data_IF_120267628166
#
_entry.id   IF_120267628166
#
_cell.length_a   1.000
_cell.length_b   1.000
_cell.length_c   1.000
_cell.angle_alpha   90.00
_cell.angle_beta   90.00
_cell.angle_gamma   90.00
#
_symmetry.space_group_name_H-M   'P 1'
#
loop_
_entity.id
_entity.type
_entity.pdbx_description
1 polymer ?
#
# COMPACT_ATOMS: atom_id res chain seq x y z
N UNK A 1 -6.85 18.83 9.72
CA UNK A 1 -5.77 19.60 10.10
C UNK A 1 -4.72 18.58 9.42
N UNK A 2 -3.96 19.77 9.25
CA UNK A 2 -2.11 19.81 9.40
C UNK A 2 -1.46 18.98 10.57
N UNK A 3 -0.80 17.79 10.30
CA UNK A 3 -0.06 16.77 11.18
C UNK A 3 1.12 17.81 10.72
N UNK A 4 2.00 18.21 11.94
CA UNK A 4 3.38 18.77 12.03
C UNK A 4 3.78 18.02 11.60
N UNK A 5 5.47 18.41 10.66
CA UNK A 5 6.82 17.22 10.51
C UNK A 5 6.89 17.11 12.08
N UNK A 6 7.27 16.07 11.70
CA UNK A 6 8.07 15.14 13.07
C UNK A 6 9.58 14.90 12.28
N UNK A 7 10.57 13.88 13.32
CA UNK A 7 11.89 13.96 13.46
C UNK A 7 12.04 12.71 12.47
N UNK A 8 10.96 11.63 12.55
CA UNK A 8 10.97 10.15 11.55
C UNK A 8 9.36 10.32 10.86
N UNK A 9 9.63 9.41 9.86
CA UNK A 9 8.55 8.81 9.43
C UNK A 9 7.25 7.98 10.10
N UNK A 10 8.00 6.87 11.05
CA UNK A 10 7.35 6.28 11.97
C UNK A 10 6.08 7.02 13.08
N UNK A 11 7.04 8.51 13.40
CA UNK A 11 6.38 9.08 14.49
C UNK A 11 5.25 10.20 13.52
N UNK A 12 5.42 10.72 12.40
CA UNK A 12 4.46 11.18 11.83
C UNK A 12 3.01 9.84 11.30
N UNK A 13 3.18 8.89 11.22
CA UNK A 13 2.25 8.19 10.80
C UNK A 13 1.81 7.43 12.61
N UNK A 14 2.43 7.72 13.48
CA UNK A 14 1.93 7.25 14.77
C UNK A 14 1.12 8.89 15.04
N UNK A 15 1.58 9.83 14.67
CA UNK A 15 0.45 11.07 14.73
C UNK A 15 -0.87 11.19 14.09
N UNK A 16 -0.91 10.53 12.76
CA UNK A 16 -2.01 10.76 11.43
C UNK A 16 -3.03 9.31 12.16
N UNK A 17 -2.37 8.24 12.77
CA UNK A 17 -3.36 7.13 13.48
C UNK A 17 -3.91 7.48 14.67
N UNK A 18 -3.56 8.64 15.37
CA UNK A 18 -4.00 9.18 16.29
C UNK A 18 -4.87 10.64 16.19
N UNK A 19 -4.59 10.56 15.22
CA UNK A 19 -5.14 12.26 14.76
C UNK A 19 -6.92 11.97 14.82
N UNK A 20 -7.38 12.71 14.99
CA UNK A 20 -9.52 12.58 14.91
C UNK A 20 -9.83 12.63 13.26
N UNK A 21 -10.39 11.53 12.81
CA UNK A 21 -10.76 11.91 11.62
C UNK A 21 -12.15 12.41 11.39
N UNK A 22 -12.02 13.70 10.19
CA UNK A 22 -13.73 14.16 10.38
C UNK A 22 -14.52 13.46 10.33
N UNK A 23 -15.83 14.22 10.22
CA UNK A 23 -16.85 13.53 10.00
C UNK A 23 -17.87 12.83 8.65
N UNK A 24 -18.31 12.40 8.15
CA UNK A 24 -18.46 11.47 7.04
C UNK A 24 -18.68 12.97 5.87
N UNK A 25 -19.22 14.08 6.32
CA UNK A 25 -19.67 14.59 5.04
C UNK A 25 -18.47 15.33 5.04
N UNK A 26 -17.57 16.31 6.00
CA UNK A 26 -15.96 16.55 6.37
C UNK A 26 -15.24 16.05 5.05
N UNK A 27 -15.23 14.24 5.18
CA UNK A 27 -14.61 13.68 4.57
C UNK A 27 -14.63 13.38 3.28
N UNK A 28 -16.15 13.25 2.57
CA UNK A 28 -16.89 13.64 1.24
C UNK A 28 -16.49 15.15 0.60
N UNK A 29 -16.84 16.07 1.41
CA UNK A 29 -16.57 16.83 0.97
C UNK A 29 -14.95 17.23 0.42
N UNK A 30 -14.12 16.34 1.19
CA UNK A 30 -12.63 16.64 0.95
C UNK A 30 -12.54 15.99 -0.27
N UNK A 31 -12.82 14.55 -0.77
CA UNK A 31 -12.73 13.76 -1.47
C UNK A 31 -13.16 14.63 -3.00
N UNK A 32 -14.45 15.08 -2.82
CA UNK A 32 -14.86 15.79 -3.91
C UNK A 32 -13.91 17.00 -4.13
N UNK A 33 -13.62 18.12 -3.24
CA UNK A 33 -12.68 18.96 -3.51
C UNK A 33 -11.16 18.35 -4.04
N UNK A 34 -11.06 17.22 -3.55
CA UNK A 34 -9.51 17.07 -4.47
C UNK A 34 -9.76 16.50 -5.78
N UNK A 35 -10.61 16.02 -5.90
CA UNK A 35 -10.76 15.75 -7.58
C UNK A 35 -10.75 16.58 -7.97
N UNK A 36 -11.81 17.95 -8.01
CA UNK A 36 -11.66 19.20 -8.65
C UNK A 36 -10.79 19.60 -8.59
N UNK A 37 -9.81 19.97 -7.55
CA UNK A 37 -8.50 20.08 -7.73
C UNK A 37 -7.41 19.56 -8.22
N UNK A 38 -7.32 18.26 -8.61
CA UNK A 38 -6.68 17.09 -9.27
C UNK A 38 -6.53 17.63 -10.52
N UNK A 39 -8.23 17.57 -10.95
CA UNK A 39 -8.36 18.09 -12.61
C UNK A 39 -8.20 19.32 -12.73
N UNK A 40 -8.18 20.52 -12.17
CA UNK A 40 -7.49 21.88 -12.39
C UNK A 40 -6.13 21.69 -12.33
N UNK A 41 -5.62 21.27 -12.21
CA UNK A 41 -4.12 20.86 -11.79
C UNK A 41 -3.48 20.37 -13.39
N UNK A 42 -4.28 19.65 -14.15
CA UNK A 42 -4.21 18.80 -15.16
C UNK A 42 -4.12 17.16 -15.32
N UNK A 43 -4.30 16.58 -13.92
CA UNK A 43 -4.09 15.77 -13.75
C UNK A 43 -5.32 14.73 -14.94
N UNK A 44 -4.91 13.52 -15.31
CA UNK A 44 -5.23 12.80 -16.24
C UNK A 44 -5.82 11.25 -15.81
N UNK A 45 -5.11 10.59 -14.96
CA UNK A 45 -4.94 9.54 -14.53
C UNK A 45 -4.61 9.46 -12.93
N UNK A 46 -5.02 9.00 -12.21
CA UNK A 46 -5.08 8.61 -10.71
C UNK A 46 -4.71 7.42 -10.22
N UNK A 47 -3.69 7.14 -9.59
CA UNK A 47 -3.44 5.33 -8.33
C UNK A 47 -4.13 6.10 -7.43
N UNK A 48 -4.95 5.70 -6.52
CA UNK A 48 -5.81 6.57 -5.27
C UNK A 48 -5.62 4.96 -4.28
N UNK A 49 -4.39 5.50 -3.08
CA UNK A 49 -4.47 4.35 -2.12
C UNK A 49 -5.42 4.46 -1.12
N UNK A 50 -6.68 3.49 -1.42
CA UNK A 50 -7.61 3.65 -0.43
C UNK A 50 -7.89 3.04 0.94
N UNK A 51 -8.20 2.73 2.18
CA UNK A 51 -8.80 1.90 3.12
C UNK A 51 -9.98 1.68 3.29
N UNK A 52 -10.67 2.72 2.20
CA UNK A 52 -12.07 2.47 2.79
C UNK A 52 -13.22 2.00 1.78
N UNK A 53 -12.33 2.37 0.52
CA UNK A 53 -12.84 2.28 -1.00
C UNK A 53 -13.99 3.70 -0.82
N UNK A 54 -14.20 4.35 0.08
CA UNK A 54 -14.94 6.07 -0.40
C UNK A 54 -15.02 6.68 -1.26
N UNK A 55 -13.72 6.53 -1.99
CA UNK A 55 -13.10 7.64 -2.93
C UNK A 55 -13.93 6.98 -4.33
N UNK A 56 -14.42 5.46 -5.13
CA UNK A 56 -15.01 5.17 -6.09
C UNK A 56 -15.63 5.43 -6.32
N UNK A 57 -17.16 5.74 -5.62
CA UNK A 57 -17.77 6.41 -6.16
C UNK A 57 -18.12 8.10 -6.76
N UNK A 58 -17.27 9.17 -5.81
CA UNK A 58 -16.87 9.98 -6.28
C UNK A 58 -16.42 9.90 -7.53
N UNK A 59 -14.91 9.03 -7.73
CA UNK A 59 -14.20 8.93 -8.83
C UNK A 59 -14.86 9.15 -9.83
N UNK A 60 -15.99 7.68 -9.80
CA UNK A 60 -16.89 7.51 -11.22
C UNK A 60 -17.58 8.53 -11.77
N UNK A 61 -18.16 9.23 -10.93
CA UNK A 61 -19.05 10.80 -11.35
C UNK A 61 -18.02 11.51 -11.65
N UNK A 62 -16.66 11.48 -11.98
CA UNK A 62 -15.86 12.82 -12.72
C UNK A 62 -15.20 12.24 -13.68
N UNK A 63 -15.15 13.45 -14.69
CA UNK A 63 -14.43 12.72 -15.63
C UNK A 63 -12.62 12.71 -15.45
N UNK A 64 -11.89 12.02 -14.79
CA UNK A 64 -10.81 11.85 -14.69
C UNK A 64 -10.78 9.95 -13.91
N UNK A 65 -9.81 9.25 -15.04
CA UNK A 65 -9.75 8.11 -15.18
C UNK A 65 -8.71 7.72 -13.43
N UNK A 66 -9.40 6.46 -13.10
CA UNK A 66 -8.37 6.24 -11.64
C UNK A 66 -8.29 4.80 -11.40
N UNK A 67 -6.97 4.10 -10.85
CA UNK A 67 -7.20 3.35 -10.38
C UNK A 67 -7.10 3.35 -9.13
N UNK A 68 -8.20 2.49 -7.95
CA UNK A 68 -8.42 2.46 -6.82
C UNK A 68 -8.10 1.40 -6.32
N UNK A 69 -6.62 1.94 -5.37
CA UNK A 69 -5.86 -0.05 -4.29
C UNK A 69 -6.76 0.32 -2.65
N UNK A 70 -7.42 -0.86 -3.18
CA UNK A 70 -8.14 -1.33 -1.71
C UNK A 70 -6.87 -1.83 -1.16
N UNK A 71 -5.84 -0.90 0.48
CA UNK A 71 -5.20 -1.12 0.91
C UNK A 71 -5.16 -1.73 1.95
N UNK A 72 -4.29 -3.08 2.19
CA UNK A 72 -4.41 -4.11 3.59
C UNK A 72 -3.34 -3.61 4.61
N UNK A 73 -3.42 -3.85 5.16
CA UNK A 73 -2.36 -3.64 6.71
C UNK A 73 -2.65 -5.67 7.64
N UNK A 74 -1.68 -5.66 8.35
CA UNK A 74 -1.90 -6.80 9.16
C UNK A 74 -0.91 -7.61 8.99
N UNK A 75 -0.26 -6.95 9.80
CA UNK A 75 1.74 -7.17 10.21
C UNK A 75 1.22 -8.52 10.88
N UNK A 76 0.39 -8.47 12.03
CA UNK A 76 -0.12 -9.49 12.80
C UNK A 76 -1.50 -10.61 12.50
N UNK A 77 -1.54 -10.39 11.15
CA UNK A 77 -2.94 -11.31 11.08
C UNK A 77 -3.06 -12.62 11.16
N UNK A 78 -4.06 -13.21 11.86
CA UNK A 78 -3.66 -14.39 12.53
C UNK A 78 -4.75 -15.47 11.62
N UNK A 79 -5.21 -14.88 10.12
CA UNK A 79 -5.62 -15.53 9.16
C UNK A 79 -5.29 -14.50 7.75
N UNK A 80 -4.07 -14.81 7.02
CA UNK A 80 -3.74 -13.88 5.82
C UNK A 80 -4.36 -14.48 4.88
N UNK A 81 -4.95 -15.55 4.70
CA UNK A 81 -5.69 -16.51 3.61
C UNK A 81 -6.75 -15.82 3.44
N UNK A 82 -7.82 -15.95 4.96
CA UNK A 82 -9.31 -15.38 4.66
C UNK A 82 -9.26 -13.59 4.61
N UNK A 83 -8.10 -12.63 5.09
CA UNK A 83 -7.87 -11.54 5.03
C UNK A 83 -7.85 -11.32 3.56
N UNK A 84 -6.59 -11.71 2.68
CA UNK A 84 -6.63 -11.82 1.49
C UNK A 84 -7.57 -12.07 0.25
N UNK A 85 -8.20 -13.01 0.57
CA UNK A 85 -9.24 -13.55 0.11
C UNK A 85 -10.93 -12.30 0.36
N UNK A 86 -10.51 -11.97 1.56
CA UNK A 86 -11.89 -11.11 1.81
C UNK A 86 -11.53 -9.65 0.92
N UNK A 87 -10.82 -9.30 0.90
CA UNK A 87 -10.00 -8.46 0.29
C UNK A 87 -10.31 -8.29 -1.51
N UNK A 88 -9.99 -9.32 -1.88
CA UNK A 88 -9.91 -9.31 -3.50
C UNK A 88 -11.62 -9.93 -3.81
N UNK A 89 -12.41 -10.15 -2.68
CA UNK A 89 -13.91 -10.34 -3.12
C UNK A 89 -14.24 -8.90 -3.02
N UNK A 90 -14.00 -8.43 -2.38
CA UNK A 90 -14.42 -6.77 -1.90
C UNK A 90 -14.28 -5.80 -3.56
N UNK A 91 -13.34 -6.41 -3.98
CA UNK A 91 -12.91 -5.19 -5.51
C UNK A 91 -13.43 -6.23 -6.64
N UNK A 92 -14.06 -5.53 -7.35
CA UNK A 92 -14.19 -6.19 -8.40
C UNK A 92 -13.09 -5.77 -9.88
N UNK A 93 -12.08 -6.62 -9.36
CA UNK A 93 -10.97 -6.40 -10.47
C UNK A 93 -11.09 -6.54 -11.91
N UNK A 94 -12.22 -7.32 -12.08
CA UNK A 94 -12.20 -7.59 -13.88
C UNK A 94 -13.11 -6.36 -14.24
N UNK A 95 -13.68 -5.14 -13.66
CA UNK A 95 -14.75 -4.16 -13.76
C UNK A 95 -13.67 -2.91 -14.29
N UNK A 96 -14.18 -2.36 -15.13
CA UNK A 96 -13.36 -0.92 -15.71
C UNK A 96 -14.59 -0.55 -15.85
N UNK A 97 -15.26 0.43 -14.59
CA UNK A 97 -16.72 0.66 -14.80
C UNK A 97 -16.47 2.44 -15.07
N UNK A 98 -16.86 3.09 -16.23
CA UNK A 98 -16.56 4.56 -16.01
C UNK A 98 -15.14 5.23 -15.72
N UNK A 99 -14.07 4.57 -16.39
CA UNK A 99 -12.90 4.96 -16.18
C UNK A 99 -12.15 4.60 -15.16
N UNK A 100 -12.97 4.14 -13.77
CA UNK A 100 -12.39 3.87 -12.62
C UNK A 100 -12.28 1.79 -12.52
N UNK A 101 -10.73 1.78 -12.17
CA UNK A 101 -10.56 0.50 -12.05
C UNK A 101 -10.43 0.06 -10.03
N UNK A 102 -11.30 -0.93 -9.75
CA UNK A 102 -10.35 -1.20 -8.34
C UNK A 102 -9.33 -2.56 -7.95
N UNK A 103 -8.28 -1.91 -7.50
CA UNK A 103 -7.41 -3.15 -7.37
C UNK A 103 -7.29 -3.26 -5.56
N UNK A 104 -5.96 -4.04 -5.59
CA UNK A 104 -5.23 -4.06 -4.01
C UNK A 104 -4.00 -3.59 -3.63
N UNK A 105 -3.73 -3.43 -2.99
CA UNK A 105 -2.41 -2.61 -1.82
C UNK A 105 -2.19 -3.49 -1.11
N UNK A 106 -0.56 -3.94 -1.24
CA UNK A 106 -0.17 -4.51 0.62
C UNK A 106 0.54 -3.38 0.96
N UNK A 107 0.32 -2.37 1.96
CA UNK A 107 0.80 -1.25 2.04
C UNK A 107 2.14 -1.01 2.24
N UNK A 108 2.88 -1.95 3.25
CA UNK A 108 4.23 -1.83 3.10
C UNK A 108 5.12 -3.02 4.34
N UNK A 109 6.32 -3.37 3.45
CA UNK A 109 6.80 -4.60 4.54
C UNK A 109 6.81 -4.15 6.06
N UNK A 110 7.06 -3.13 6.52
CA UNK A 110 6.86 -3.00 8.17
C UNK A 110 5.32 -3.00 8.77
N UNK A 111 4.21 -2.71 7.70
CA UNK A 111 2.89 -2.80 8.21
C UNK A 111 1.73 -4.07 7.98
N UNK A 112 2.57 -5.31 6.76
CA UNK A 112 1.63 -6.36 6.38
C UNK A 112 3.06 -7.30 6.47
N UNK A 113 2.50 -8.63 6.81
CA UNK A 113 3.33 -9.68 7.06
C UNK A 113 3.42 -10.32 5.53
N UNK A 114 5.16 -11.10 5.47
CA UNK A 114 5.10 -11.73 4.01
C UNK A 114 3.94 -12.80 4.16
N UNK A 115 3.59 -13.54 5.08
CA UNK A 115 2.25 -14.13 4.76
C UNK A 115 0.92 -13.85 3.66
N UNK A 116 1.07 -13.14 4.74
CA UNK A 116 -0.65 -11.93 3.90
C UNK A 116 0.31 -11.49 1.90
N UNK A 117 1.23 -10.96 2.10
CA UNK A 117 1.75 -10.69 0.93
C UNK A 117 2.07 -11.76 0.01
N UNK A 118 2.05 -13.12 0.33
CA UNK A 118 2.14 -14.29 -0.36
C UNK A 118 0.40 -14.62 -0.50
N UNK A 119 -0.12 -14.60 0.50
CA UNK A 119 -2.12 -15.03 0.13
C UNK A 119 -2.23 -13.91 -0.94
N UNK A 120 -2.25 -12.99 -0.87
CA UNK A 120 -2.97 -11.87 -1.72
C UNK A 120 -2.09 -12.07 -3.19
N UNK A 121 -0.59 -12.57 -3.34
CA UNK A 121 -0.40 -13.04 -4.64
C UNK A 121 -0.98 -14.29 -5.13
N UNK A 122 -1.33 -15.30 -4.09
CA UNK A 122 -2.13 -15.76 -4.86
C UNK A 122 -3.13 -16.02 -5.16
N UNK A 123 -4.21 -15.61 -4.37
CA UNK A 123 -5.51 -15.03 -4.53
C UNK A 123 -5.76 -13.87 -6.35
N UNK A 124 -4.66 -12.91 -6.29
CA UNK A 124 -4.77 -12.47 -7.60
C UNK A 124 -4.32 -12.92 -8.63
N UNK A 125 -3.40 -14.14 -8.56
CA UNK A 125 -2.52 -14.83 -9.60
C UNK A 125 -3.94 -15.93 -9.91
N UNK A 126 -4.82 -16.00 -9.24
CA UNK A 126 -5.68 -17.02 -9.75
C UNK A 126 -6.87 -16.43 -10.63
N UNK A 127 -7.25 -15.20 -10.03
CA UNK A 127 -8.68 -14.19 -10.34
C UNK A 127 -7.84 -13.43 -11.23
N UNK A 128 -7.36 -12.78 -11.32
CA UNK A 128 -6.59 -11.53 -12.65
C UNK A 128 -5.26 -11.75 -12.28
N UNK A 129 -4.56 -12.21 -13.11
CA UNK A 129 -2.89 -12.23 -12.79
C UNK A 129 -2.51 -10.76 -13.03
N UNK A 130 -3.29 -9.97 -14.44
CA UNK A 130 -2.43 -8.77 -15.09
C UNK A 130 -2.60 -7.46 -14.27
N UNK A 131 -3.70 -7.61 -12.72
CA UNK A 131 -4.17 -6.52 -12.29
C UNK A 131 -3.06 -5.94 -11.57
N UNK A 132 -3.24 -4.62 -11.71
CA UNK A 132 -2.30 -3.34 -11.43
C UNK A 132 -2.41 -3.85 -9.82
N UNK A 133 -0.84 -3.86 -9.47
CA UNK A 133 -1.16 -4.21 -7.68
C UNK A 133 -0.04 -2.85 -7.22
N UNK A 134 0.01 -2.36 -5.98
CA UNK A 134 0.79 -1.63 -5.80
C UNK A 134 1.21 -1.85 -4.01
N UNK A 135 2.73 -1.38 -3.98
CA UNK A 135 3.42 -1.66 -2.19
C UNK A 135 3.97 -0.34 -2.21
N UNK A 136 4.11 -0.01 -1.13
CA UNK A 136 5.12 1.40 -0.86
C UNK A 136 6.34 0.38 -0.46
N UNK A 137 7.39 0.88 -0.57
CA UNK A 137 8.52 0.23 -0.78
C UNK A 137 9.95 0.98 -0.48
N UNK A 138 10.65 1.03 0.62
CA UNK A 138 12.34 1.86 0.41
C UNK A 138 11.44 3.04 0.69
N UNK A 139 10.79 3.34 1.51
CA UNK A 139 10.60 4.89 1.50
C UNK A 139 10.90 5.49 2.54
N UNK A 140 11.59 5.06 3.89
CA UNK A 140 12.43 5.26 4.63
C UNK A 140 13.41 4.59 5.60
N UNK A 141 14.80 5.15 5.47
CA UNK A 141 16.02 4.69 6.39
C UNK A 141 15.34 3.46 7.26
N UNK A 142 14.20 3.59 7.94
CA UNK A 142 13.96 2.95 8.89
C UNK A 142 13.36 1.72 8.66
N UNK A 143 13.03 1.45 7.19
CA UNK A 143 12.16 0.47 6.66
C UNK A 143 13.42 -0.29 6.41
N UNK A 144 15.02 0.06 6.07
CA UNK A 144 15.55 -0.64 5.56
C UNK A 144 16.28 -1.42 7.14
N UNK A 145 16.25 -0.30 7.94
CA UNK A 145 16.96 -1.23 9.63
C UNK A 145 15.97 -2.38 9.92
N UNK A 146 14.20 -2.00 9.58
CA UNK A 146 13.20 -2.90 10.30
C UNK A 146 13.36 -4.29 9.20
N UNK A 147 13.96 -4.18 8.20
CA UNK A 147 14.16 -5.39 7.07
C UNK A 147 15.40 -6.41 7.91
N UNK A 148 16.50 -5.38 7.88
CA UNK A 148 17.65 -6.12 8.20
C UNK A 148 17.48 -6.65 9.73
N UNK A 149 17.29 -6.12 10.78
CA UNK A 149 17.01 -6.59 11.87
C UNK A 149 16.04 -6.49 13.03
N UNK A 150 15.13 -6.33 12.34
CA UNK A 150 13.57 -6.68 13.09
C UNK A 150 13.48 -5.38 13.78
N UNK A 151 14.56 -4.03 13.97
CA UNK A 151 14.23 -3.49 15.23
C UNK A 151 13.67 -2.17 14.70
N UNK A 152 14.28 -0.97 15.65
CA UNK A 152 13.94 0.56 15.36
C UNK A 152 12.76 0.78 15.13
N UNK A 153 12.30 2.16 15.09
CA UNK A 153 11.16 2.73 15.09
C UNK A 153 9.60 2.36 14.92
N UNK A 154 9.82 1.10 13.41
CA UNK A 154 8.75 0.91 12.93
C UNK A 154 8.45 -0.23 13.70
N UNK A 155 9.52 -1.42 14.42
CA UNK A 155 8.95 -2.28 14.97
C UNK A 155 8.19 -1.36 16.79
N UNK A 156 9.24 -0.35 17.07
CA UNK A 156 8.22 0.25 18.42
C UNK A 156 6.69 0.87 18.29
N UNK A 157 6.53 1.21 17.09
CA UNK A 157 5.37 1.90 16.71
C UNK A 157 4.21 0.49 16.80
N UNK A 158 4.59 -0.55 16.01
CA UNK A 158 4.31 -1.82 16.02
C UNK A 158 3.52 -2.62 17.52
N UNK A 159 4.63 -2.45 18.12
CA UNK A 159 4.32 -2.92 19.23
C UNK A 159 3.63 -1.96 20.13
N UNK A 160 3.36 -0.46 20.27
CA UNK A 160 2.61 0.50 20.66
C UNK A 160 1.10 0.29 20.40
N UNK A 161 1.15 0.02 19.26
CA UNK A 161 -0.18 -0.14 18.37
C UNK A 161 -0.87 -1.46 19.06
N UNK A 162 -0.35 -2.43 19.23
CA UNK A 162 -0.69 -4.12 19.34
C UNK A 162 -0.63 -4.72 17.79
N UNK A 163 0.23 -4.41 17.25
CA UNK A 163 0.19 -4.95 15.92
C UNK A 163 1.13 -5.93 15.76
N UNK A 164 2.44 -6.06 16.62
CA UNK A 164 3.27 -6.45 16.71
C UNK A 164 3.19 -7.82 16.50
N UNK A 165 4.23 -8.94 15.98
CA UNK A 165 3.86 -10.07 15.86
C UNK A 165 5.35 -10.70 16.44
N UNK A 166 5.28 -11.23 17.46
CA UNK A 166 6.63 -12.06 18.56
C UNK A 166 6.96 -13.20 17.49
N UNK A 167 6.08 -13.79 16.60
CA UNK A 167 6.97 -15.05 15.58
C UNK A 167 7.67 -14.81 14.76
N UNK A 168 8.07 -12.88 13.94
CA UNK A 168 7.98 -12.49 13.32
C UNK A 168 9.80 -13.00 13.26
N UNK A 169 10.68 -13.17 12.04
CA UNK A 169 11.95 -12.95 12.18
C UNK A 169 12.47 -12.06 10.94
N UNK A 170 13.29 -11.14 11.00
CA UNK A 170 13.43 -10.41 10.35
C UNK A 170 14.38 -11.06 8.81
N UNK A 171 13.52 -10.51 7.47
CA UNK A 171 13.98 -11.48 6.61
C UNK A 171 15.85 -11.02 6.01
N UNK A 172 16.14 -9.88 6.95
CA UNK A 172 18.04 -9.82 6.42
C UNK A 172 18.39 -9.62 5.10
N UNK A 173 17.47 -8.91 4.07
CA UNK A 173 17.39 -8.67 2.81
C UNK A 173 17.02 -6.92 2.37
N UNK A 174 17.66 -7.20 1.48
CA UNK A 174 16.99 -5.48 1.19
C UNK A 174 15.63 -5.60 0.60
N UNK A 175 15.25 -4.22 0.16
CA UNK A 175 13.79 -4.31 0.08
C UNK A 175 13.42 -5.29 -1.63
N UNK A 176 14.13 -5.06 -2.43
CA UNK A 176 13.76 -5.52 -3.92
C UNK A 176 13.80 -6.95 -3.56
N UNK A 177 14.63 -7.43 -2.83
CA UNK A 177 14.97 -8.99 -2.54
C UNK A 177 13.77 -9.61 -1.96
N UNK A 178 13.23 -8.74 -0.96
CA UNK A 178 12.31 -9.18 -0.12
C UNK A 178 10.77 -8.88 -0.88
N UNK A 179 10.36 -8.36 -1.64
CA UNK A 179 9.51 -8.51 -2.86
C UNK A 179 9.64 -10.02 -3.61
N UNK A 180 10.46 -10.17 -4.38
CA UNK A 180 11.24 -11.62 -5.00
C UNK A 180 10.70 -12.22 -3.70
N UNK A 181 10.90 -12.63 -2.80
CA UNK A 181 10.40 -13.82 -1.44
C UNK A 181 8.91 -14.14 -1.07
N UNK A 182 8.39 -12.76 -1.45
CA UNK A 182 6.95 -12.61 -1.00
C UNK A 182 6.43 -13.11 -2.36
N UNK A 183 6.87 -13.64 -3.65
CA UNK A 183 6.36 -13.29 -4.78
C UNK A 183 5.90 -12.23 -5.62
N UNK A 184 6.22 -10.85 -5.24
CA UNK A 184 5.69 -9.71 -5.65
C UNK A 184 6.87 -9.08 -6.75
N UNK A 185 6.80 -10.07 -8.06
CA UNK A 185 8.31 -9.57 -9.12
C UNK A 185 7.86 -9.98 -9.88
N UNK A 186 6.77 -9.22 -10.89
CA UNK A 186 6.11 -9.20 -11.89
C UNK A 186 5.96 -7.95 -12.97
N UNK A 187 5.22 -7.68 -13.97
CA UNK A 187 5.09 -6.72 -14.36
C UNK A 187 3.37 -5.78 -14.00
N UNK A 188 2.56 -6.73 -13.09
CA UNK A 188 1.74 -6.03 -12.31
C UNK A 188 2.08 -5.40 -11.19
N UNK A 189 3.30 -5.58 -10.47
CA UNK A 189 3.74 -4.54 -9.36
C UNK A 189 3.91 -3.12 -9.70
N UNK A 190 3.54 -2.46 -8.86
CA UNK A 190 3.86 -0.44 -8.98
C UNK A 190 4.52 -0.70 -7.87
N UNK A 191 5.99 -0.18 -7.38
CA UNK A 191 6.53 0.00 -6.00
C UNK A 191 6.33 1.79 -6.73
N UNK A 192 5.76 1.95 -5.07
CA UNK A 192 5.79 3.97 -4.60
C UNK A 192 6.44 4.11 -3.99
N UNK A 193 7.02 5.28 -3.89
CA UNK A 193 8.52 5.69 -3.45
C UNK A 193 9.83 5.51 -3.93
N UNK A 194 10.18 4.08 -3.52
CA UNK A 194 11.58 3.48 -3.86
C UNK A 194 12.77 4.64 -3.55
N UNK A 195 12.86 5.63 -2.38
CA UNK A 195 13.93 6.47 -2.04
C UNK A 195 14.79 5.48 -1.88
N UNK A 196 14.96 4.47 -1.03
CA UNK A 196 16.18 4.14 -0.43
C UNK A 196 16.27 2.93 -1.09
N UNK A 197 15.92 2.24 -2.40
CA UNK A 197 16.50 1.51 -3.35
C UNK A 197 18.18 1.46 -3.38
N UNK A 198 18.99 0.49 -3.56
CA UNK A 198 19.88 0.48 -3.77
C UNK A 198 19.74 -0.01 -5.38
N UNK A 199 21.37 1.01 -6.25
CA UNK A 199 21.44 -0.06 -7.61
C UNK A 199 20.91 -0.93 -8.11
N UNK A 200 21.58 -1.65 -7.07
CA UNK A 200 21.25 -3.18 -7.64
C UNK A 200 19.71 -4.23 -6.95
N UNK A 201 19.08 -2.79 -6.84
CA UNK A 201 17.56 -3.61 -6.43
C UNK A 201 16.80 -2.79 -7.14
N UNK A 202 16.73 -1.57 -7.83
CA UNK A 202 16.78 -0.69 -9.20
C UNK A 202 16.72 -1.81 -10.48
N UNK A 203 18.36 -2.55 -10.49
CA UNK A 203 18.39 -3.07 -11.87
C UNK A 203 17.50 -4.19 -11.51
N UNK A 204 17.37 -5.25 -10.55
CA UNK A 204 16.95 -6.18 -10.46
C UNK A 204 15.43 -5.90 -10.47
N UNK A 205 14.50 -5.29 -10.17
CA UNK A 205 13.27 -4.65 -10.49
C UNK A 205 12.84 -4.56 -11.45
N UNK A 206 13.32 -3.65 -12.35
CA UNK A 206 13.86 -3.40 -13.88
C UNK A 206 13.83 -4.89 -14.62
N UNK A 207 14.78 -5.20 -14.13
CA UNK A 207 14.87 -6.96 -15.05
C UNK A 207 13.67 -7.83 -15.45
N UNK A 208 12.69 -7.54 -14.38
CA UNK A 208 11.37 -8.26 -14.26
C UNK A 208 10.05 -7.26 -14.83
N UNK A 209 10.68 -6.53 -15.06
CA UNK A 209 9.16 -5.55 -15.18
C UNK A 209 8.54 -4.66 -14.23
N UNK A 210 9.12 -4.73 -13.31
CA UNK A 210 8.49 -4.29 -12.03
C UNK A 210 8.51 -2.56 -11.97
N UNK A 211 7.01 -1.92 -11.87
CA UNK A 211 6.93 -0.38 -12.42
C UNK A 211 7.63 0.26 -11.37
N UNK A 212 8.08 1.86 -11.58
CA UNK A 212 8.85 2.20 -9.99
C UNK A 212 8.12 3.54 -10.46
#
# INVERSE_FOLDING_TARGET
GRIAPTESMPEWVDEVLSSKLGTDIEKSNAIESSIVELRRHGTALVGDISNTLETVEPLKRAPLSAVVFHELLGFNSSDPDAQARSAVEATDLSSDVEGVRVSVAAHAPYSVSPALFEALRHELSSKCPMAPITVHLAESAEELVFLDDGGGPWRQLLERRGAWNPSWEPPQCSPGEFLKRVGWHDPSVIVVHGVHLSVEDLLGLSEIGVTL
#
